data_IF_138850600215
#
_entry.id   IF_138850600215
#
_cell.length_a   1.000
_cell.length_b   1.000
_cell.length_c   1.000
_cell.angle_alpha   90.00
_cell.angle_beta   90.00
_cell.angle_gamma   90.00
#
_symmetry.space_group_name_H-M   'P 1'
#
loop_
_entity.id
_entity.type
_entity.pdbx_description
1 polymer ?
#
# COMPACT_ATOMS: atom_id res chain seq x y z
N UNK A 1 2.89 -16.36 -8.47
CA UNK A 1 2.32 -16.04 -9.50
C UNK A 1 1.67 -15.17 -10.07
N UNK A 2 1.54 -13.43 -9.53
CA UNK A 2 1.07 -12.35 -10.17
C UNK A 2 2.73 -11.29 -9.61
N UNK A 3 3.84 -11.64 -9.37
CA UNK A 3 5.01 -11.39 -8.70
C UNK A 3 5.56 -10.48 -10.29
N UNK A 4 5.15 -9.15 -10.37
CA UNK A 4 6.23 -8.45 -11.66
C UNK A 4 5.13 -7.90 -13.00
N UNK A 5 4.05 -8.57 -12.48
CA UNK A 5 3.14 -7.83 -13.46
C UNK A 5 2.98 -6.66 -12.93
N UNK A 6 2.25 -5.69 -14.10
CA UNK A 6 1.73 -3.87 -14.10
C UNK A 6 1.86 -3.63 -13.20
N UNK A 7 1.71 -2.27 -12.94
CA UNK A 7 0.98 -1.24 -12.08
C UNK A 7 -0.34 -1.07 -11.93
N UNK A 8 -1.24 -1.79 -11.09
CA UNK A 8 -2.52 -1.99 -11.14
C UNK A 8 -3.08 -0.78 -9.93
N UNK A 9 -4.14 -0.28 -10.51
CA UNK A 9 -5.23 0.61 -9.62
C UNK A 9 -6.06 -0.80 -8.54
N UNK A 10 -5.83 0.20 -7.15
CA UNK A 10 -6.88 -0.46 -6.23
C UNK A 10 -8.43 -0.32 -6.55
N UNK A 11 -9.31 -1.13 -6.90
CA UNK A 11 -10.88 -1.15 -7.35
C UNK A 11 -11.39 -1.47 -6.25
N UNK A 12 -10.81 -1.60 -5.16
CA UNK A 12 -11.73 -2.15 -4.16
C UNK A 12 -10.53 -2.64 -2.64
N UNK A 13 -10.72 -2.28 -1.46
CA UNK A 13 -9.97 -2.65 -0.33
C UNK A 13 -11.61 -3.32 0.62
N UNK A 14 -11.40 -4.64 0.85
CA UNK A 14 -12.09 -6.33 1.43
C UNK A 14 -11.62 -5.98 2.66
N UNK A 15 -12.06 -5.51 3.81
CA UNK A 15 -11.87 -5.15 5.21
C UNK A 15 -11.75 -6.49 6.07
N UNK A 16 -12.93 -7.08 5.65
CA UNK A 16 -13.51 -8.49 6.49
C UNK A 16 -12.48 -9.34 6.24
N UNK A 17 -11.54 -9.47 5.16
CA UNK A 17 -10.49 -10.47 4.55
C UNK A 17 -9.26 -10.11 5.16
N UNK A 18 -9.02 -8.89 4.72
CA UNK A 18 -7.60 -7.92 5.21
C UNK A 18 -7.02 -7.87 4.05
N UNK A 19 -7.49 -7.77 2.35
CA UNK A 19 -7.41 -8.04 1.40
C UNK A 19 -7.55 -6.88 0.41
N UNK A 20 -6.91 -6.82 -0.42
CA UNK A 20 -7.76 -6.25 -1.74
C UNK A 20 -7.60 -6.57 -3.31
N UNK A 21 -8.62 -5.82 -4.19
CA UNK A 21 -8.50 -6.30 -5.35
C UNK A 21 -7.98 -5.47 -6.13
N UNK A 22 -7.31 -5.58 -6.96
CA UNK A 22 -6.70 -5.04 -7.98
C UNK A 22 -7.01 -5.15 -9.92
N UNK A 23 -7.24 -4.10 -10.53
CA UNK A 23 -8.14 -4.43 -11.77
C UNK A 23 -7.51 -5.41 -12.46
N UNK A 24 -6.69 -5.55 -13.06
CA UNK A 24 -5.78 -6.24 -14.13
C UNK A 24 -5.23 -7.94 -13.55
N UNK A 25 -5.74 -7.84 -12.10
CA UNK A 25 -5.66 -9.13 -11.77
C UNK A 25 -6.46 -10.03 -11.01
N UNK A 26 -7.49 -10.49 -12.58
CA UNK A 26 -8.41 -10.99 -12.58
C UNK A 26 -8.26 -12.66 -12.91
N UNK A 27 -9.43 -14.06 -12.38
CA UNK A 27 -9.20 -14.78 -13.26
C UNK A 27 -10.80 -15.23 -13.47
N UNK A 28 -10.64 -16.44 -14.74
CA UNK A 28 -11.49 -17.05 -15.42
C UNK A 28 -12.16 -18.23 -14.16
N UNK A 29 -13.73 -17.86 -13.68
CA UNK A 29 -14.66 -19.22 -13.70
C UNK A 29 -14.93 -20.15 -14.47
N UNK A 30 -15.54 -21.09 -13.78
CA UNK A 30 -15.95 -22.54 -14.88
C UNK A 30 -17.21 -21.75 -15.63
N UNK A 31 -17.81 -20.31 -15.13
CA UNK A 31 -18.93 -20.30 -16.08
C UNK A 31 -18.34 -18.87 -16.86
N UNK A 32 -17.23 -18.52 -17.27
CA UNK A 32 -16.74 -17.68 -18.07
C UNK A 32 -16.53 -16.56 -17.34
N UNK A 33 -17.03 -16.45 -16.42
CA UNK A 33 -17.04 -15.11 -15.77
C UNK A 33 -15.87 -14.64 -15.05
N UNK A 34 -15.34 -13.71 -15.13
CA UNK A 34 -14.22 -12.77 -14.59
C UNK A 34 -13.99 -12.54 -13.33
N UNK A 35 -13.49 -13.10 -12.06
CA UNK A 35 -12.95 -12.51 -11.14
C UNK A 35 -12.01 -12.10 -10.22
N UNK A 36 -12.00 -11.06 -9.56
CA UNK A 36 -10.49 -10.51 -8.81
C UNK A 36 -10.19 -11.27 -8.02
N UNK A 37 -8.19 -11.79 -8.13
CA UNK A 37 -8.16 -12.42 -7.10
C UNK A 37 -7.64 -11.09 -6.32
N UNK A 38 -8.05 -11.86 -4.74
CA UNK A 38 -7.55 -11.54 -3.74
C UNK A 38 -6.25 -11.52 -3.33
N UNK A 39 -5.55 -10.31 -2.99
CA UNK A 39 -3.97 -10.15 -2.30
C UNK A 39 -4.06 -9.55 -0.98
N UNK A 40 -3.10 -10.41 -0.22
CA UNK A 40 -2.87 -9.65 1.18
C UNK A 40 -2.13 -8.03 0.62
N UNK A 41 -2.37 -7.25 1.33
CA UNK A 41 -1.75 -5.51 1.39
C UNK A 41 -0.08 -5.51 1.38
N UNK A 42 0.17 -6.48 1.87
CA UNK A 42 1.52 -6.43 2.77
C UNK A 42 2.49 -7.20 1.66
N UNK A 43 1.79 -7.82 0.54
CA UNK A 43 2.54 -8.51 -0.54
C UNK A 43 3.14 -7.66 -1.52
N UNK A 44 2.28 -6.30 -1.47
CA UNK A 44 1.85 -5.09 -2.63
C UNK A 44 3.40 -3.83 -2.08
N UNK A 45 3.39 -3.22 -3.16
CA UNK A 45 4.43 -1.88 -3.12
C UNK A 45 3.49 -0.91 -3.25
N UNK A 46 3.40 -0.33 -3.37
CA UNK A 46 2.96 1.13 -2.99
C UNK A 46 3.57 2.19 -4.41
N UNK A 47 3.26 2.13 -5.65
CA UNK A 47 3.83 3.06 -7.00
C UNK A 47 3.32 4.66 -6.80
N UNK A 48 2.16 4.77 -6.69
CA UNK A 48 1.42 6.01 -7.04
C UNK A 48 0.46 6.31 -5.96
N UNK A 49 0.70 7.30 -4.95
CA UNK A 49 0.14 7.60 -3.82
C UNK A 49 -1.37 8.66 -4.08
N UNK A 50 -2.82 8.30 -4.37
CA UNK A 50 -3.89 9.45 -4.28
C UNK A 50 -3.62 10.63 -3.53
N UNK A 51 -3.54 11.74 -3.33
CA UNK A 51 -3.29 12.95 -2.38
C UNK A 51 -4.48 13.30 -2.25
N UNK A 52 -4.81 13.18 -1.23
CA UNK A 52 -5.80 13.56 -0.89
C UNK A 52 -5.41 15.41 0.74
N UNK A 53 -6.05 16.06 1.20
CA UNK A 53 -5.77 16.89 2.52
C UNK A 53 -5.27 15.86 3.59
N UNK A 54 -6.11 15.14 4.17
CA UNK A 54 -5.73 13.89 4.97
C UNK A 54 -4.82 13.25 4.86
N UNK A 55 -4.06 12.65 3.91
CA UNK A 55 -3.32 12.25 3.40
C UNK A 55 -1.82 12.79 3.74
N UNK A 56 -2.01 13.81 3.03
CA UNK A 56 -0.85 15.07 2.79
C UNK A 56 -0.32 15.72 4.67
N UNK A 57 -1.40 15.51 5.31
CA UNK A 57 -1.39 16.03 6.71
C UNK A 57 -0.61 15.27 7.19
N UNK A 58 -0.73 13.73 7.20
CA UNK A 58 -0.31 12.25 8.10
C UNK A 58 1.14 12.08 7.09
N UNK A 59 1.13 12.92 6.11
CA UNK A 59 2.35 12.08 5.41
C UNK A 59 3.71 13.04 6.10
N UNK A 60 3.23 14.37 6.45
CA UNK A 60 4.03 15.95 6.75
C UNK A 60 4.16 15.36 8.35
N UNK A 61 3.50 14.81 9.26
CA UNK A 61 3.58 14.26 10.43
C UNK A 61 4.48 12.90 10.76
N UNK A 62 4.39 11.98 10.12
CA UNK A 62 5.38 10.93 10.10
C UNK A 62 6.44 11.51 9.54
N UNK A 63 7.09 12.17 9.14
CA UNK A 63 8.29 12.70 8.22
C UNK A 63 8.11 13.93 9.45
N UNK A 64 7.56 14.44 9.72
CA UNK A 64 8.70 15.33 11.28
C UNK A 64 8.65 14.34 12.10
N UNK A 65 8.27 13.45 12.45
CA UNK A 65 7.86 12.41 13.63
C UNK A 65 9.79 11.78 13.48
N UNK A 66 9.96 11.17 12.33
CA UNK A 66 10.84 10.78 11.33
C UNK A 66 12.59 11.61 12.05
N UNK A 67 12.66 12.91 11.34
CA UNK A 67 13.63 13.44 11.45
C UNK A 67 13.69 13.91 12.88
N UNK A 68 12.64 14.32 13.96
CA UNK A 68 13.21 14.27 15.25
C UNK A 68 13.77 12.75 16.32
N UNK A 69 13.09 12.00 15.35
CA UNK A 69 13.68 10.54 16.06
C UNK A 69 15.22 10.64 15.77
N UNK A 70 15.61 10.41 14.13
CA UNK A 70 16.74 10.49 13.18
C UNK A 70 17.56 11.89 14.56
N UNK A 71 17.15 12.63 14.51
CA UNK A 71 18.58 13.92 15.53
C UNK A 71 18.35 13.04 16.95
N UNK A 72 17.99 13.05 17.26
CA UNK A 72 18.19 12.04 18.94
C UNK A 72 18.72 11.07 18.70
N UNK A 73 18.80 10.48 17.97
CA UNK A 73 19.92 9.14 17.62
C UNK A 73 21.19 9.89 17.66
N UNK A 74 21.46 10.83 17.03
CA UNK A 74 22.82 11.91 16.96
C UNK A 74 23.28 11.75 18.23
N UNK A 75 22.45 12.48 18.85
CA UNK A 75 22.86 12.98 20.10
C UNK A 75 23.16 12.03 21.05
N UNK A 76 22.21 10.72 21.30
CA UNK A 76 23.07 9.43 22.52
C UNK A 76 24.38 9.06 21.93
N UNK A 77 24.94 9.65 20.58
CA UNK A 77 26.42 9.03 20.69
C UNK A 77 27.76 9.69 20.43
N UNK A 78 27.19 10.87 21.69
CA UNK A 78 28.30 11.52 21.44
C UNK A 78 29.11 11.36 22.88
N UNK A 79 28.68 10.49 23.49
CA UNK A 79 29.04 10.47 25.01
C UNK A 79 30.39 9.39 25.09
#
# INVERSE_FOLDING_TARGET
>A
HYKGQQIGIIVQVYRKKYSVFIERIQRVKANGASVHVVIHPSNLVIVILKMDKDRKSRLDRRAKGKQLADKNKGELGSE
#
